data_IF_984785994645
#
_entry.id   IF_984785994645
#
_cell.length_a   1.000
_cell.length_b   1.000
_cell.length_c   1.000
_cell.angle_alpha   90.00
_cell.angle_beta   90.00
_cell.angle_gamma   90.00
#
_symmetry.space_group_name_H-M   'P 1'
#
loop_
_entity.id
_entity.type
_entity.pdbx_description
1 polymer ?
#
# COMPACT_ATOMS: atom_id res chain seq x y z
N UNK A 1 6.85 24.60 27.74
CA UNK A 1 6.87 22.96 27.02
C UNK A 1 7.96 22.82 26.54
N UNK A 2 8.73 22.43 25.69
CA UNK A 2 10.05 22.42 25.08
C UNK A 2 9.51 21.27 23.78
N UNK A 3 9.79 21.94 22.89
CA UNK A 3 9.53 20.97 21.83
C UNK A 3 10.40 20.33 21.50
N UNK A 4 10.32 19.43 21.40
CA UNK A 4 11.60 18.12 21.19
C UNK A 4 11.75 17.91 19.69
N UNK A 5 12.81 18.73 19.25
CA UNK A 5 12.91 18.76 17.98
C UNK A 5 13.31 17.56 17.58
N UNK A 6 12.88 16.90 16.47
CA UNK A 6 13.37 15.24 16.21
C UNK A 6 14.42 15.44 15.54
N UNK A 7 15.58 15.68 15.70
CA UNK A 7 16.27 15.46 14.45
C UNK A 7 16.18 14.71 13.37
N UNK A 8 16.50 14.79 12.60
CA UNK A 8 16.89 13.31 11.57
C UNK A 8 17.85 12.76 11.60
N UNK A 9 17.53 11.52 11.96
CA UNK A 9 18.82 10.46 11.75
C UNK A 9 19.07 10.31 10.57
N UNK A 10 20.15 9.89 10.68
CA UNK A 10 21.55 9.24 9.16
C UNK A 10 20.70 8.87 8.06
N UNK A 11 19.92 8.21 8.48
CA UNK A 11 19.26 7.32 7.16
C UNK A 11 18.35 8.12 6.23
N UNK A 12 18.19 9.56 6.53
CA UNK A 12 17.34 10.04 5.50
C UNK A 12 18.57 10.40 4.17
N UNK A 13 18.08 10.58 2.98
CA UNK A 13 18.20 11.08 1.75
C UNK A 13 18.95 12.54 1.94
N UNK A 14 20.15 12.37 1.08
CA UNK A 14 20.85 13.21 1.02
C UNK A 14 20.21 14.75 1.12
N UNK A 15 20.55 15.58 1.64
CA UNK A 15 19.48 17.01 2.07
C UNK A 15 19.68 17.73 0.59
N UNK A 16 18.36 17.84 0.18
CA UNK A 16 18.15 18.37 -1.11
C UNK A 16 19.16 20.59 -0.67
N UNK A 17 19.64 20.96 -1.67
CA UNK A 17 20.45 22.15 -1.96
C UNK A 17 18.85 22.97 -1.36
N UNK A 18 19.51 24.18 -0.42
CA UNK A 18 18.75 25.17 0.16
C UNK A 18 17.44 25.72 -0.25
N UNK A 19 16.28 25.57 -0.43
CA UNK A 19 15.00 26.07 -1.21
C UNK A 19 14.81 25.15 -2.47
N UNK A 20 15.36 24.24 -2.78
CA UNK A 20 14.56 22.74 -3.39
C UNK A 20 14.06 21.85 -2.63
N UNK A 21 12.47 22.44 -3.29
CA UNK A 21 11.44 20.90 -2.71
C UNK A 21 11.89 19.91 -3.28
N UNK A 22 11.77 18.65 -2.54
CA UNK A 22 11.75 17.09 -2.88
C UNK A 22 10.45 16.95 -4.01
N UNK A 23 10.92 15.72 -4.70
CA UNK A 23 10.11 15.71 -5.75
C UNK A 23 8.90 15.10 -5.95
N UNK A 24 8.36 14.02 -3.77
CA UNK A 24 7.36 13.99 -3.56
C UNK A 24 6.81 15.01 -3.04
N UNK A 25 7.13 16.56 -2.69
CA UNK A 25 6.42 17.33 -1.97
C UNK A 25 4.92 18.11 -2.72
N UNK A 26 4.06 16.88 -2.80
CA UNK A 26 3.02 16.80 -3.28
C UNK A 26 2.03 17.00 -2.94
N UNK A 27 1.09 17.31 -2.78
CA UNK A 27 -0.81 16.88 -2.22
C UNK A 27 -0.67 15.38 -2.63
N UNK A 28 -1.11 14.68 -1.28
CA UNK A 28 -1.54 13.10 -1.18
C UNK A 28 -2.73 12.62 -2.25
N UNK A 29 -3.48 13.96 -3.01
CA UNK A 29 -4.46 14.02 -3.69
C UNK A 29 -3.81 13.70 -5.45
N UNK A 30 -2.52 14.44 -5.67
CA UNK A 30 -2.19 14.49 -6.40
C UNK A 30 -1.29 13.35 -6.95
N UNK A 31 -1.26 12.41 -5.57
CA UNK A 31 -0.34 11.53 -5.66
C UNK A 31 -1.03 9.87 -6.05
N UNK A 32 -2.31 10.19 -5.34
CA UNK A 32 -3.07 9.38 -6.14
C UNK A 32 -3.84 9.68 -7.65
N UNK A 33 -4.54 10.39 -7.78
CA UNK A 33 -4.57 10.69 -9.49
C UNK A 33 -3.49 10.47 -10.08
N UNK A 34 -2.18 10.69 -9.65
CA UNK A 34 -0.86 10.18 -11.01
C UNK A 34 -0.82 8.79 -10.79
N UNK A 35 -1.12 8.22 -9.68
CA UNK A 35 -1.17 6.24 -9.20
C UNK A 35 -2.39 6.29 -10.97
N UNK A 36 -3.40 6.66 -10.04
CA UNK A 36 -5.12 6.04 -10.91
C UNK A 36 -4.81 6.33 -12.72
N UNK A 37 -4.05 7.63 -12.96
CA UNK A 37 -3.54 7.49 -14.33
C UNK A 37 -2.96 6.76 -15.37
N UNK A 38 -1.85 6.59 -14.12
CA UNK A 38 -1.07 5.34 -14.33
C UNK A 38 -1.66 3.95 -14.65
N UNK A 39 -2.28 3.78 -13.53
CA UNK A 39 -3.44 2.48 -13.77
C UNK A 39 -4.11 2.37 -15.25
N UNK A 40 -4.67 3.61 -15.45
CA UNK A 40 -5.43 3.74 -16.87
C UNK A 40 -5.06 3.48 -17.86
N UNK A 41 -3.38 3.88 -18.17
CA UNK A 41 -2.52 3.66 -19.22
C UNK A 41 -2.29 1.75 -19.21
N UNK A 42 -1.75 1.54 -17.62
CA UNK A 42 -1.92 -0.17 -17.80
C UNK A 42 -2.93 -0.89 -18.48
N UNK A 43 -4.14 -0.59 -18.11
CA UNK A 43 -5.54 -1.61 -18.58
C UNK A 43 -5.52 -1.45 -20.16
N UNK A 44 -5.14 0.00 -20.63
CA UNK A 44 -5.30 -0.19 -22.06
C UNK A 44 -3.56 -0.67 -22.42
N UNK A 45 -2.49 -1.06 -22.04
CA UNK A 45 -1.31 -1.32 -22.64
C UNK A 45 -0.92 -0.04 -23.57
N UNK A 46 -0.96 1.32 -22.68
CA UNK A 46 -0.22 2.38 -23.41
C UNK A 46 0.76 2.81 -22.20
N UNK A 47 1.73 1.62 -21.63
CA UNK A 47 2.59 2.10 -20.26
C UNK A 47 3.90 2.98 -21.30
N UNK A 48 4.02 4.09 -19.74
CA UNK A 48 5.36 4.53 -20.60
C UNK A 48 6.86 4.11 -20.69
N UNK A 49 7.29 4.09 -22.09
CA UNK A 49 8.57 3.91 -21.96
C UNK A 49 9.62 4.43 -21.40
N UNK A 50 10.89 3.66 -20.34
CA UNK A 50 11.41 4.41 -19.64
C UNK A 50 13.09 4.39 -19.19
N UNK A 51 13.94 4.98 -19.52
CA UNK A 51 15.35 4.76 -19.68
C UNK A 51 15.51 4.60 -17.63
N UNK A 52 15.66 2.67 -17.43
CA UNK A 52 15.72 2.62 -16.09
C UNK A 52 17.32 2.55 -15.94
N UNK A 53 18.24 2.64 -16.92
CA UNK A 53 19.59 2.45 -16.50
C UNK A 53 20.21 3.91 -16.06
N UNK A 54 19.52 5.40 -16.41
CA UNK A 54 20.01 6.91 -16.47
C UNK A 54 18.89 6.64 -14.53
N UNK A 55 17.82 6.46 -15.16
CA UNK A 55 17.20 6.65 -13.47
C UNK A 55 18.02 5.74 -12.14
N UNK A 56 18.34 4.63 -12.67
CA UNK A 56 19.11 4.38 -11.14
C UNK A 56 20.49 4.84 -10.84
N UNK A 57 20.71 5.54 -11.95
CA UNK A 57 21.88 6.38 -11.52
C UNK A 57 21.40 7.84 -10.87
N UNK A 58 20.70 8.39 -11.06
CA UNK A 58 20.11 9.21 -10.39
C UNK A 58 19.68 9.01 -8.83
N UNK A 59 19.04 7.88 -9.00
CA UNK A 59 18.73 7.53 -8.21
C UNK A 59 19.03 6.76 -6.45
N UNK A 60 20.52 6.24 -7.06
CA UNK A 60 21.41 6.18 -6.32
C UNK A 60 21.96 6.25 -5.02
N UNK A 61 21.71 7.88 -4.81
CA UNK A 61 22.13 8.44 -3.53
C UNK A 61 20.68 8.90 -2.72
N UNK A 62 19.40 8.95 -3.26
CA UNK A 62 18.14 9.00 -2.78
C UNK A 62 17.13 8.74 -3.45
N UNK A 63 15.73 8.35 -2.96
CA UNK A 63 14.81 8.33 -3.44
C UNK A 63 13.37 9.04 -2.45
N UNK A 64 12.41 9.23 -3.37
CA UNK A 64 11.57 10.56 -3.28
C UNK A 64 9.95 9.60 -3.12
N UNK A 65 9.52 8.59 -2.94
CA UNK A 65 8.69 7.82 -3.56
C UNK A 65 7.02 8.79 -3.28
N UNK A 66 6.19 8.81 -4.50
CA UNK A 66 5.28 8.85 -4.42
C UNK A 66 3.92 8.41 -3.54
N UNK A 67 4.28 7.43 -3.12
CA UNK A 67 2.99 6.96 -2.15
C UNK A 67 4.06 5.87 -1.65
N UNK A 68 3.18 5.11 -1.07
CA UNK A 68 3.89 3.84 -0.26
C UNK A 68 2.58 3.17 -0.49
N UNK A 69 2.84 1.52 -1.05
CA UNK A 69 1.71 0.74 -1.14
C UNK A 69 1.54 -0.35 -0.22
N UNK A 70 0.80 -0.95 0.23
CA UNK A 70 0.62 -2.32 1.13
C UNK A 70 0.01 -3.09 0.36
N UNK A 71 0.46 -3.84 -0.68
CA UNK A 71 -0.34 -4.86 -1.68
C UNK A 71 -0.34 -6.43 -0.87
N UNK A 72 -0.69 -7.34 -1.68
CA UNK A 72 -0.72 -8.82 -1.53
C UNK A 72 0.92 -9.04 -2.06
N UNK A 73 1.30 -10.10 -1.47
CA UNK A 73 2.46 -11.11 -2.14
C UNK A 73 2.27 -11.74 -3.80
N UNK A 74 0.76 -11.62 -3.85
CA UNK A 74 0.11 -12.62 -4.83
C UNK A 74 1.17 -12.11 -6.17
N UNK A 75 1.56 -13.20 -6.78
CA UNK A 75 2.84 -12.67 -8.29
C UNK A 75 1.79 -12.26 -8.90
N UNK A 76 0.91 -12.06 -9.21
CA UNK A 76 0.37 -11.29 -10.53
C UNK A 76 -0.17 -10.08 -10.02
N UNK A 77 0.22 -9.64 -8.56
CA UNK A 77 -0.18 -8.25 -8.57
C UNK A 77 1.09 -7.24 -8.20
N UNK A 78 1.74 -6.44 -8.72
CA UNK A 78 2.82 -5.71 -9.08
C UNK A 78 2.54 -4.21 -8.90
N UNK A 79 2.44 -3.56 -7.90
CA UNK A 79 1.91 -2.29 -7.60
C UNK A 79 2.57 -1.43 -8.85
N UNK A 80 4.08 -1.23 -8.77
CA UNK A 80 4.72 -0.46 -9.67
C UNK A 80 4.04 -0.90 -11.40
N UNK A 81 3.73 -2.39 -11.52
CA UNK A 81 2.95 -2.10 -12.74
C UNK A 81 2.35 -1.45 -13.10
N UNK A 82 1.47 -2.48 -11.96
CA UNK A 82 -0.67 -1.75 -12.27
C UNK A 82 -0.75 -0.30 -12.16
N UNK A 83 0.20 0.68 -11.43
CA UNK A 83 0.17 1.88 -11.64
C UNK A 83 1.38 2.68 -12.56
N UNK A 84 1.82 1.74 -13.52
CA UNK A 84 2.65 2.17 -14.27
C UNK A 84 3.80 3.44 -13.88
N UNK A 85 4.43 3.14 -12.53
CA UNK A 85 5.76 3.81 -12.00
C UNK A 85 6.59 3.08 -12.44
N UNK A 86 7.76 3.69 -12.33
CA UNK A 86 9.43 3.27 -12.39
C UNK A 86 9.94 3.11 -10.88
N UNK A 87 11.12 2.03 -11.05
CA UNK A 87 11.91 2.25 -9.18
C UNK A 87 11.86 3.52 -9.09
N UNK A 88 11.78 3.15 -7.67
CA UNK A 88 11.94 4.75 -6.91
C UNK A 88 10.60 5.46 -6.64
N UNK A 89 9.67 5.30 -7.43
CA UNK A 89 8.42 6.01 -7.62
C UNK A 89 7.17 5.41 -6.31
N UNK A 90 7.36 4.28 -5.97
CA UNK A 90 6.60 4.05 -4.77
C UNK A 90 7.18 2.40 -4.16
N UNK A 91 7.27 3.32 -2.89
CA UNK A 91 7.43 2.24 -1.69
C UNK A 91 6.75 1.40 -1.55
N UNK A 92 7.03 -0.31 -1.75
CA UNK A 92 5.80 -1.32 -1.88
C UNK A 92 7.19 -2.21 -0.64
N UNK A 93 5.36 -1.91 -0.07
CA UNK A 93 5.31 -3.24 1.24
C UNK A 93 4.43 -4.54 0.90
N UNK A 94 4.59 -5.84 0.89
CA UNK A 94 3.51 -6.99 0.55
C UNK A 94 4.33 -7.91 1.43
N UNK A 95 2.24 -8.26 1.89
CA UNK A 95 2.67 -9.33 2.82
C UNK A 95 0.96 -10.36 1.82
N UNK A 96 1.05 -11.40 2.26
CA UNK A 96 -0.43 -12.66 1.88
C UNK A 96 -1.42 -11.93 2.47
N UNK A 97 -2.41 -11.28 1.28
CA UNK A 97 -3.62 -10.70 1.73
C UNK A 97 -3.84 -9.56 2.22
N UNK A 98 -2.61 -8.58 2.25
CA UNK A 98 -2.25 -7.02 2.19
C UNK A 98 -2.40 -7.24 3.59
N UNK A 99 -2.07 -7.93 4.69
CA UNK A 99 -2.13 -7.38 5.92
C UNK A 99 -1.46 -6.55 6.64
N UNK A 100 -1.83 -5.89 7.35
CA UNK A 100 -0.75 -4.99 8.02
C UNK A 100 -0.17 -5.31 9.08
N UNK A 101 1.09 -6.42 9.17
CA UNK A 101 2.06 -7.15 10.58
C UNK A 101 3.00 -5.77 10.89
N UNK A 102 3.79 -6.12 11.89
CA UNK A 102 4.41 -5.41 12.41
C UNK A 102 5.58 -5.01 11.82
N UNK A 103 6.22 -5.65 10.75
CA UNK A 103 7.61 -5.38 10.16
C UNK A 103 6.88 -4.08 9.00
N UNK A 104 5.58 -4.50 8.43
CA UNK A 104 4.53 -4.08 7.26
C UNK A 104 3.89 -2.40 7.64
N UNK A 105 4.11 -2.34 8.86
CA UNK A 105 3.07 -0.94 9.73
C UNK A 105 5.30 -0.39 9.91
N UNK A 106 5.71 -0.92 10.40
CA UNK A 106 7.05 -0.09 10.60
C UNK A 106 8.08 0.28 9.38
N UNK A 107 7.36 -0.82 8.14
CA UNK A 107 8.00 -0.01 6.94
C UNK A 107 7.33 0.84 6.47
N UNK A 108 5.65 0.82 6.25
CA UNK A 108 4.99 2.45 5.98
C UNK A 108 5.31 3.65 6.81
N UNK A 109 5.94 3.33 8.33
CA UNK A 109 5.95 4.34 9.11
C UNK A 109 7.43 5.46 8.77
N UNK A 110 8.14 3.85 7.82
CA UNK A 110 9.63 4.54 7.57
C UNK A 110 9.37 5.43 6.72
N UNK A 111 8.58 5.09 5.53
CA UNK A 111 7.78 6.22 4.02
C UNK A 111 7.30 7.42 4.70
N UNK A 112 6.39 7.19 5.80
CA UNK A 112 6.25 8.48 5.71
C UNK A 112 6.94 9.26 7.21
N UNK A 113 7.82 8.90 8.04
CA UNK A 113 8.39 9.54 8.12
C UNK A 113 9.84 10.05 7.96
N UNK A 114 10.60 9.21 7.21
CA UNK A 114 11.70 9.36 6.74
C UNK A 114 12.15 9.69 4.96
N UNK A 115 11.35 9.58 4.10
CA UNK A 115 10.59 9.67 2.57
C UNK A 115 9.61 10.44 3.09
N UNK A 116 8.83 11.15 3.40
CA UNK A 116 7.82 12.00 3.08
C UNK A 116 7.00 11.71 2.19
N UNK A 117 6.56 10.40 2.22
CA UNK A 117 5.57 9.83 1.39
C UNK A 117 4.14 10.69 1.80
N UNK A 118 3.63 11.75 0.69
CA UNK A 118 2.14 12.06 0.90
C UNK A 118 1.02 11.33 0.66
N UNK A 119 0.96 9.95 -0.12
CA UNK A 119 0.21 9.15 -0.21
C UNK A 119 0.38 7.35 0.58
N UNK A 120 -0.41 6.61 1.47
CA UNK A 120 -0.19 5.53 1.73
C UNK A 120 -1.89 4.65 1.51
N UNK A 121 -1.47 3.96 0.42
CA UNK A 121 -2.72 2.82 -0.15
C UNK A 121 -2.51 1.68 0.16
N UNK A 122 -3.70 0.68 0.49
CA UNK A 122 -3.61 -0.39 0.41
C UNK A 122 -4.36 -0.96 -0.27
N UNK A 123 -3.80 -1.96 -1.25
CA UNK A 123 -4.37 -2.63 -2.44
C UNK A 123 -4.37 -3.86 -2.29
N UNK A 124 -5.69 -4.56 -2.07
CA UNK A 124 -6.57 -5.66 -1.60
C UNK A 124 -6.60 -6.14 -3.55
N UNK A 125 -6.48 -7.55 -3.55
CA UNK A 125 -7.12 -7.79 -5.38
C UNK A 125 -8.10 -8.84 -5.29
N UNK A 126 -8.83 -9.25 -6.33
CA UNK A 126 -9.85 -10.29 -7.00
C UNK A 126 -9.00 -11.32 -6.91
N UNK A 127 -9.94 -12.59 -6.30
CA UNK A 127 -9.30 -13.95 -6.13
C UNK A 127 -8.26 -14.10 -5.30
N UNK A 128 -7.84 -13.20 -4.06
CA UNK A 128 -6.74 -13.46 -2.95
C UNK A 128 -7.12 -14.80 -2.31
N UNK A 129 -5.72 -15.82 -2.79
CA UNK A 129 -5.38 -16.79 -1.96
C UNK A 129 -5.48 -16.83 -0.76
N UNK A 130 -5.18 -15.91 -0.16
CA UNK A 130 -5.26 -15.83 1.47
C UNK A 130 -6.15 -15.61 2.15
N UNK A 131 -7.13 -14.44 0.99
CA UNK A 131 -8.35 -13.87 1.95
C UNK A 131 -9.57 -15.28 1.63
N UNK A 132 -9.72 -16.16 0.66
CA UNK A 132 -9.74 -17.83 0.30
C UNK A 132 -9.71 -18.31 1.35
N UNK A 133 -8.71 -18.60 1.99
CA UNK A 133 -7.67 -19.42 2.35
C UNK A 133 -8.51 -19.13 4.24
N UNK A 134 -9.14 -18.02 4.38
CA UNK A 134 -9.51 -17.34 5.94
C UNK A 134 -10.79 -17.61 5.39
N UNK A 135 -12.01 -17.19 4.37
CA UNK A 135 -13.44 -18.04 4.21
C UNK A 135 -13.59 -19.26 4.18
N UNK A 136 -12.57 -20.53 3.72
CA UNK A 136 -12.71 -21.59 3.97
C UNK A 136 -12.12 -22.19 5.58
N UNK A 137 -11.30 -21.39 6.12
CA UNK A 137 -11.40 -21.52 7.74
C UNK A 137 -12.58 -20.77 8.59
N UNK A 138 -13.00 -20.57 7.79
CA UNK A 138 -14.52 -19.77 8.67
C UNK A 138 -15.92 -20.74 8.30
N UNK A 139 -16.03 -21.07 7.38
CA UNK A 139 -16.97 -21.83 6.61
C UNK A 139 -17.15 -23.46 6.69
N UNK A 140 -15.89 -23.70 6.27
CA UNK A 140 -15.57 -25.37 6.08
C UNK A 140 -14.79 -25.95 7.43
N UNK A 141 -14.05 -24.72 8.69
CA UNK A 141 -13.63 -25.10 9.56
C UNK A 141 -11.61 -26.22 8.80
N UNK A 142 -11.39 -25.43 7.53
CA UNK A 142 -9.96 -26.06 7.15
C UNK A 142 -9.07 -25.57 7.88
N UNK A 143 -8.08 -26.45 8.03
CA UNK A 143 -6.75 -26.39 8.67
C UNK A 143 -5.98 -26.25 7.56
N UNK A 144 -4.70 -25.28 7.90
CA UNK A 144 -3.56 -24.81 7.40
C UNK A 144 -1.97 -24.99 8.22
N UNK A 145 -0.89 -25.77 8.04
CA UNK A 145 0.05 -26.01 7.95
C UNK A 145 0.92 -24.85 8.51
N UNK A 146 2.26 -25.22 9.39
CA UNK A 146 3.17 -24.12 9.24
C UNK A 146 2.86 -22.76 9.75
N UNK A 147 2.98 -21.69 9.36
CA UNK A 147 2.54 -20.58 9.82
C UNK A 147 1.23 -20.07 9.47
N UNK A 148 1.01 -20.61 8.41
CA UNK A 148 -0.73 -20.05 7.79
C UNK A 148 -1.90 -19.82 8.77
N UNK A 149 -1.93 -20.47 9.87
CA UNK A 149 -2.73 -20.13 10.48
C UNK A 149 -2.67 -18.65 11.37
N UNK A 150 -1.47 -18.26 11.15
CA UNK A 150 -1.24 -16.83 12.31
C UNK A 150 -2.06 -15.98 11.21
N UNK A 151 -1.30 -15.69 9.91
CA UNK A 151 -1.77 -15.31 8.79
C UNK A 151 -3.40 -15.25 8.29
N UNK A 152 -3.96 -16.29 8.73
CA UNK A 152 -5.46 -16.10 8.53
C UNK A 152 -6.11 -15.79 9.74
N UNK A 153 -5.14 -15.80 11.00
CA UNK A 153 -6.10 -14.97 12.01
C UNK A 153 -6.61 -13.85 11.54
N UNK A 154 -5.31 -12.94 10.84
CA UNK A 154 -5.10 -11.77 10.72
C UNK A 154 -6.51 -11.14 9.93
N UNK A 155 -6.98 -12.79 9.15
CA UNK A 155 -7.73 -12.01 7.65
C UNK A 155 -9.12 -12.37 8.45
N UNK A 156 -9.32 -13.38 9.06
CA UNK A 156 -10.48 -13.63 9.79
C UNK A 156 -11.69 -12.40 10.28
N UNK A 157 -11.28 -11.56 10.70
CA UNK A 157 -11.98 -10.35 11.27
C UNK A 157 -12.88 -9.58 9.64
N UNK A 158 -12.01 -9.39 8.83
CA UNK A 158 -12.54 -9.23 7.51
C UNK A 158 -13.65 -10.40 7.22
N UNK A 159 -13.38 -11.43 7.11
CA UNK A 159 -14.42 -12.48 7.02
C UNK A 159 -15.84 -12.63 7.44
N UNK A 160 -15.83 -12.82 8.85
CA UNK A 160 -16.91 -12.18 9.79
C UNK A 160 -17.58 -11.00 9.69
N UNK A 161 -17.14 -9.88 9.39
CA UNK A 161 -17.76 -8.66 9.11
C UNK A 161 -18.44 -8.72 8.00
N UNK A 162 -17.90 -9.09 6.53
CA UNK A 162 -18.10 -9.61 5.50
C UNK A 162 -19.82 -10.72 5.03
N UNK A 163 -20.18 -11.33 6.43
CA UNK A 163 -21.14 -11.89 6.10
C UNK A 163 -22.29 -11.10 5.74
N UNK A 164 -22.96 -11.38 4.91
CA UNK A 164 -23.92 -10.85 4.55
C UNK A 164 -23.90 -9.45 3.09
N UNK A 165 -22.82 -9.29 3.36
CA UNK A 165 -22.64 -8.05 2.81
C UNK A 165 -22.62 -7.92 1.01
N UNK A 166 -22.98 -8.77 0.27
CA UNK A 166 -23.34 -9.02 -1.48
C UNK A 166 -23.92 -10.78 -1.59
N UNK A 167 -23.58 -11.20 -2.37
CA UNK A 167 -23.55 -12.76 -3.25
C UNK A 167 -22.55 -13.41 -2.89
N UNK A 168 -21.70 -12.68 -3.51
CA UNK A 168 -20.49 -13.66 -3.15
C UNK A 168 -19.45 -13.51 -1.76
N UNK A 169 -19.10 -14.27 -0.95
CA UNK A 169 -18.47 -14.13 0.39
C UNK A 169 -17.23 -14.15 0.17
N UNK A 170 -16.61 -14.11 -0.93
CA UNK A 170 -14.77 -13.91 -0.68
C UNK A 170 -14.99 -12.47 -1.04
N UNK A 171 -15.63 -12.14 -2.15
CA UNK A 171 -15.35 -10.76 -3.25
C UNK A 171 -16.03 -9.73 -2.01
N UNK A 172 -16.63 -9.88 -0.97
CA UNK A 172 -17.06 -8.99 -0.06
C UNK A 172 -15.85 -8.92 1.12
N UNK A 173 -15.58 -10.20 1.18
CA UNK A 173 -14.03 -9.92 2.43
C UNK A 173 -13.06 -9.26 2.06
N UNK A 174 -12.56 -9.80 0.58
CA UNK A 174 -11.94 -9.15 0.14
C UNK A 174 -11.71 -7.59 -0.22
N UNK A 175 -12.95 -6.76 -0.19
CA UNK A 175 -13.10 -5.21 0.02
C UNK A 175 -13.24 -4.55 1.71
N UNK A 176 -13.93 -5.76 2.28
CA UNK A 176 -13.63 -5.78 3.34
C UNK A 176 -12.19 -5.95 4.35
N UNK A 177 -11.69 -6.78 4.12
CA UNK A 177 -10.01 -7.19 4.44
C UNK A 177 -9.06 -5.53 4.13
N UNK A 178 -9.06 -5.29 2.80
CA UNK A 178 -8.80 -4.06 2.62
C UNK A 178 -8.81 -2.83 3.30
N UNK A 179 -10.46 -2.94 3.33
CA UNK A 179 -10.60 -1.07 4.49
C UNK A 179 -10.23 -1.53 5.45
N UNK A 180 -10.68 -2.80 6.34
CA UNK A 180 -10.13 -2.83 7.31
C UNK A 180 -8.72 -2.55 8.34
N UNK A 181 -7.75 -3.28 6.99
CA UNK A 181 -5.99 -3.25 7.23
C UNK A 181 -5.66 -1.34 6.82
N UNK A 182 -6.42 -0.96 6.09
CA UNK A 182 -6.31 0.58 5.96
C UNK A 182 -6.45 1.35 7.24
N UNK A 183 -7.80 0.78 8.15
CA UNK A 183 -8.74 1.88 9.15
C UNK A 183 -7.39 1.25 10.37
N UNK A 184 -6.29 0.01 9.82
CA UNK A 184 -5.43 -0.76 11.15
C UNK A 184 -4.31 0.41 10.99
N UNK A 185 -3.62 0.58 9.71
CA UNK A 185 -2.99 1.16 9.26
C UNK A 185 -2.65 2.52 9.69
N UNK A 186 -4.18 3.04 9.74
CA UNK A 186 -4.18 4.77 10.14
C UNK A 186 -4.51 4.78 11.38
N UNK A 187 -4.93 3.79 12.27
CA UNK A 187 -5.17 3.96 13.66
C UNK A 187 -4.31 2.95 14.74
N UNK A 188 -3.63 2.26 14.18
CA UNK A 188 -1.96 1.35 15.23
C UNK A 188 -1.04 2.67 15.64
N UNK A 189 -0.73 3.08 13.44
CA UNK A 189 0.32 3.82 13.50
C UNK A 189 0.06 5.25 14.64
N UNK A 190 0.87 5.44 15.17
CA UNK A 190 0.50 7.10 15.70
C UNK A 190 1.92 8.18 15.06
N UNK A 191 2.55 7.65 14.19
CA UNK A 191 3.05 8.13 13.12
C UNK A 191 2.28 8.71 11.78
N UNK A 192 1.70 7.68 11.39
CA UNK A 192 0.84 7.81 10.02
C UNK A 192 -0.47 8.26 10.49
N UNK A 193 -1.49 7.64 11.36
CA UNK A 193 -2.40 8.44 12.16
C UNK A 193 -2.13 10.08 12.17
N UNK A 194 -1.03 10.40 13.04
CA UNK A 194 -0.43 12.15 12.69
C UNK A 194 -0.31 12.95 12.01
N UNK A 195 0.38 11.71 10.93
CA UNK A 195 0.32 12.54 9.57
C UNK A 195 -0.45 12.96 8.90
N UNK A 196 -1.83 12.34 9.14
CA UNK A 196 -2.91 11.77 8.27
C UNK A 196 -4.15 13.32 8.65
N UNK A 197 -3.94 12.74 10.16
CA UNK A 197 -4.75 14.07 10.84
C UNK A 197 -4.06 15.42 10.65
N UNK A 198 -3.14 15.80 10.21
CA UNK A 198 -2.05 17.15 9.89
C UNK A 198 -2.28 17.20 8.16
N UNK A 199 -3.35 16.17 7.58
CA UNK A 199 -3.17 16.78 5.96
C UNK A 199 -1.68 16.37 5.60
N UNK A 200 -0.96 15.94 5.57
CA UNK A 200 0.15 15.55 5.41
C UNK A 200 0.10 13.95 4.48
N UNK A 201 -0.90 13.26 4.77
CA UNK A 201 -0.91 11.98 4.20
C UNK A 201 -1.97 12.06 3.60
N UNK A 202 -2.34 10.90 2.89
CA UNK A 202 -3.42 10.76 2.16
C UNK A 202 -3.79 9.29 2.27
N UNK A 203 -4.81 8.90 2.92
CA UNK A 203 -5.11 7.21 2.80
C UNK A 203 -5.93 6.90 2.00
N UNK A 204 -5.61 5.85 0.96
CA UNK A 204 -6.38 5.10 0.06
C UNK A 204 -6.80 3.83 0.32
N UNK A 205 -7.49 3.11 -0.03
CA UNK A 205 -7.91 2.17 -0.48
C UNK A 205 -8.61 1.38 -1.82
N UNK A 206 -8.15 0.59 -2.18
CA UNK A 206 -7.95 -0.21 -3.75
C UNK A 206 -8.33 -1.48 -3.99
N UNK A 207 -9.18 -2.12 -4.86
CA UNK A 207 -8.98 -3.58 -5.46
C UNK A 207 -8.85 -3.15 -7.15
N UNK A 208 -7.42 -4.22 -7.11
CA UNK A 208 -6.91 -4.27 -7.97
C UNK A 208 -7.68 -5.94 -8.88
N UNK A 209 -8.14 -5.40 -9.42
CA UNK A 209 -9.11 -6.62 -10.89
C UNK A 209 -8.26 -7.64 -11.49
N UNK A 210 -7.82 -8.87 -10.92
CA UNK A 210 -6.79 -9.55 -12.01
C UNK A 210 -6.96 -9.98 -13.44
N UNK A 211 -8.50 -9.76 -13.52
CA UNK A 211 -8.88 -10.07 -15.13
C UNK A 211 -8.59 -8.81 -16.20
N UNK A 212 -8.96 -7.83 -15.48
CA UNK A 212 -9.11 -6.21 -16.18
C UNK A 212 -7.83 -5.48 -15.83
N UNK A 213 -6.89 -5.86 -14.90
CA UNK A 213 -5.95 -4.94 -14.72
C UNK A 213 -6.17 -3.48 -13.85
N UNK A 214 -7.61 -3.30 -13.80
CA UNK A 214 -8.36 -1.94 -13.28
C UNK A 214 -8.01 -2.18 -11.95
N UNK A 215 -7.64 -0.72 -11.25
CA UNK A 215 -7.73 -0.41 -9.95
C UNK A 215 -9.23 0.36 -9.62
N UNK A 216 -9.90 -0.42 -8.44
CA UNK A 216 -11.14 0.57 -8.05
C UNK A 216 -10.67 1.11 -6.57
N UNK A 217 -11.23 2.27 -6.42
CA UNK A 217 -11.09 3.05 -4.74
C UNK A 217 -12.34 2.51 -4.11
N UNK A 218 -12.27 2.13 -2.97
CA UNK A 218 -12.96 1.27 -1.96
C UNK A 218 -13.32 2.38 -0.67
#
# INVERSE_FOLDING_TARGET
MAGACLTRPAFAADELPPGQKAPNDIPGSEALDRLMAGNARYVVNTTEHRDFSARRLAQAKAQYPIAAVLGCSDSRVSPELCFDQGPGDVFVVRVAGNVADNDGLASLEYAVAYLGVPLVMVLGHTACGAVGAAVKAATQQAQFPGHLPGLIKSILPAVEAAKGQGPDLLDAAIVTNARLTAAEVGGASPIIGAAIAAGKVKLATGIYELGSGKVTLV
#
